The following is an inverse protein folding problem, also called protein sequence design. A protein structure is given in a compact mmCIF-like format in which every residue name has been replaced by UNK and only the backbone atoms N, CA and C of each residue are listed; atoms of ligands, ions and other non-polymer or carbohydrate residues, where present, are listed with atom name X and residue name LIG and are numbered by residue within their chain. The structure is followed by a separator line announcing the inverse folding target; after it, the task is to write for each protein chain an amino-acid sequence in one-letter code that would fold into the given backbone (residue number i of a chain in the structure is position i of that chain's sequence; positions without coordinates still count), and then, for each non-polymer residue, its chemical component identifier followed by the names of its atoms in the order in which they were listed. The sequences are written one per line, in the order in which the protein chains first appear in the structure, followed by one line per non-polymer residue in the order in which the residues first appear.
data_IF_206366303260
#
_entry.id   IF_206366303260
#
_cell.length_a   1.000
_cell.length_b   1.000
_cell.length_c   1.000
_cell.angle_alpha   90.00
_cell.angle_beta   90.00
_cell.angle_gamma   90.00
#
_symmetry.space_group_name_H-M   'P 1'
#
loop_
_entity.id
_entity.type
_entity.pdbx_description
1 polymer ?
#
# COMPACT_ATOMS: atom_id res chain seq x y z
N UNK A 1 -4.99 -20.06 -23.19
CA UNK A 1 -5.36 -19.78 -24.70
C UNK A 1 -5.01 -19.30 -25.93
N UNK A 2 -5.49 -18.05 -26.00
CA UNK A 2 -5.17 -16.68 -27.06
C UNK A 2 -3.59 -16.94 -27.27
N UNK A 3 -2.67 -16.51 -25.85
CA UNK A 3 -1.46 -16.01 -25.60
C UNK A 3 -0.51 -17.49 -26.77
N UNK A 4 -0.93 -18.91 -25.81
CA UNK A 4 -0.54 -19.65 -26.38
C UNK A 4 -0.62 -20.30 -28.09
N UNK A 5 -1.84 -19.98 -28.61
CA UNK A 5 -2.04 -20.49 -29.40
C UNK A 5 -1.52 -19.66 -30.74
N UNK A 6 -0.82 -18.37 -30.50
CA UNK A 6 -0.63 -16.96 -31.32
C UNK A 6 0.89 -17.69 -31.76
N UNK A 7 1.53 -18.11 -31.19
CA UNK A 7 2.66 -18.48 -31.86
C UNK A 7 2.66 -19.18 -33.08
N UNK A 8 1.55 -20.38 -33.26
CA UNK A 8 1.15 -21.04 -34.82
C UNK A 8 0.07 -20.53 -35.61
N UNK A 9 -0.45 -19.38 -35.29
CA UNK A 9 -2.00 -18.98 -35.61
C UNK A 9 -2.35 -17.39 -36.05
N UNK A 10 -2.45 -16.88 -36.71
CA UNK A 10 -2.84 -15.61 -36.94
C UNK A 10 -3.74 -15.35 -35.66
N UNK A 11 -3.59 -13.95 -35.27
CA UNK A 11 -4.46 -13.45 -33.91
C UNK A 11 -5.94 -13.47 -34.69
N UNK A 12 -5.83 -13.05 -35.69
CA UNK A 12 -7.40 -12.01 -36.41
C UNK A 12 -7.93 -13.14 -36.33
N UNK A 13 -7.30 -14.51 -36.70
CA UNK A 13 -8.48 -15.91 -37.30
C UNK A 13 -8.88 -16.22 -36.08
N UNK A 14 -7.87 -16.07 -34.74
CA UNK A 14 -8.67 -16.90 -33.79
C UNK A 14 -9.14 -15.85 -32.74
N UNK A 15 -8.92 -14.48 -32.86
CA UNK A 15 -10.44 -13.56 -32.49
C UNK A 15 -11.34 -14.18 -32.87
N UNK A 16 -11.55 -14.35 -34.16
CA UNK A 16 -12.51 -14.67 -35.16
C UNK A 16 -13.11 -15.95 -34.21
N UNK A 17 -12.34 -17.29 -34.57
CA UNK A 17 -12.80 -17.88 -34.05
C UNK A 17 -13.52 -18.52 -32.60
N UNK A 18 -12.79 -17.42 -31.43
CA UNK A 18 -13.58 -17.24 -30.39
C UNK A 18 -14.48 -15.89 -30.18
N UNK A 19 -14.72 -15.35 -31.34
CA UNK A 19 -16.25 -14.97 -31.22
C UNK A 19 -15.54 -13.03 -30.50
N UNK A 20 -14.36 -13.48 -30.26
CA UNK A 20 -13.87 -11.79 -29.58
C UNK A 20 -13.04 -10.62 -29.73
N UNK A 21 -13.85 -9.54 -29.92
CA UNK A 21 -13.09 -8.56 -30.41
C UNK A 21 -12.02 -7.92 -30.38
N UNK A 22 -10.79 -7.12 -30.84
CA UNK A 22 -9.41 -6.90 -31.01
C UNK A 22 -8.99 -6.05 -30.19
N UNK A 23 -10.24 -5.02 -29.86
CA UNK A 23 -9.93 -4.19 -28.61
C UNK A 23 -10.34 -4.62 -27.53
N UNK A 24 -11.04 -5.71 -27.23
CA UNK A 24 -11.04 -6.54 -26.10
C UNK A 24 -9.85 -7.23 -25.31
N UNK A 25 -9.23 -7.94 -26.55
CA UNK A 25 -7.79 -9.15 -26.26
C UNK A 25 -6.79 -7.55 -25.77
N UNK A 26 -6.93 -6.69 -26.87
CA UNK A 26 -5.24 -5.83 -26.25
C UNK A 26 -5.44 -4.85 -24.97
N UNK A 27 -7.16 -4.59 -24.89
CA UNK A 27 -7.65 -3.87 -23.69
C UNK A 27 -7.14 -4.91 -22.13
N UNK A 28 -7.01 -6.22 -22.21
CA UNK A 28 -6.69 -7.21 -21.33
C UNK A 28 -5.49 -7.48 -21.33
N UNK A 29 -5.10 -7.35 -22.55
CA UNK A 29 -3.01 -7.60 -22.79
C UNK A 29 -2.47 -6.36 -21.92
N UNK A 30 -3.40 -4.98 -22.03
CA UNK A 30 -2.00 -4.01 -22.02
C UNK A 30 -2.21 -3.87 -20.20
N UNK A 31 -4.00 -4.33 -19.70
CA UNK A 31 -3.99 -4.75 -17.88
C UNK A 31 -2.89 -5.06 -17.38
N UNK A 32 -2.96 -6.72 -17.67
CA UNK A 32 -1.95 -7.92 -17.62
C UNK A 32 -0.91 -7.23 -17.72
N UNK A 33 -0.03 -7.02 -18.59
CA UNK A 33 1.18 -5.71 -18.61
C UNK A 33 1.61 -5.05 -17.94
N UNK A 34 0.34 -4.08 -16.98
CA UNK A 34 0.53 -3.31 -15.89
C UNK A 34 0.64 -3.82 -14.27
N UNK A 35 0.08 -5.12 -14.46
CA UNK A 35 0.03 -6.15 -13.15
C UNK A 35 1.33 -6.36 -12.69
N UNK A 36 2.29 -7.30 -14.18
CA UNK A 36 3.75 -7.72 -13.50
C UNK A 36 4.37 -7.19 -12.68
N UNK A 37 5.15 -5.31 -13.22
CA UNK A 37 5.78 -4.58 -11.47
C UNK A 37 4.83 -4.27 -10.31
N UNK A 38 3.54 -4.50 -10.46
CA UNK A 38 3.01 -4.66 -9.41
C UNK A 38 2.96 -5.68 -7.99
N UNK A 39 3.27 -6.61 -9.03
CA UNK A 39 3.92 -8.30 -7.96
C UNK A 39 4.75 -8.03 -7.11
N UNK A 40 5.80 -7.86 -7.50
CA UNK A 40 7.32 -7.66 -7.11
C UNK A 40 7.29 -6.36 -5.52
N UNK A 41 6.39 -4.68 -6.44
CA UNK A 41 6.34 -4.36 -5.28
C UNK A 41 5.00 -4.70 -4.21
N UNK A 42 4.32 -5.25 -4.48
CA UNK A 42 3.45 -6.00 -3.41
C UNK A 42 4.01 -7.12 -2.18
N UNK A 43 4.61 -7.94 -3.00
CA UNK A 43 5.61 -8.64 -2.29
C UNK A 43 6.51 -7.92 -1.18
N UNK A 44 7.33 -6.99 -1.60
CA UNK A 44 7.62 -5.66 -0.77
C UNK A 44 6.99 -5.30 0.50
N UNK A 45 5.38 -5.08 -0.08
CA UNK A 45 4.86 -4.19 0.93
C UNK A 45 4.66 -5.27 1.71
N UNK A 46 4.06 -6.64 1.48
CA UNK A 46 4.00 -7.67 2.88
C UNK A 46 5.09 -7.90 3.27
N UNK A 47 6.31 -7.80 2.99
CA UNK A 47 7.18 -7.94 3.79
C UNK A 47 7.53 -7.15 4.67
N UNK A 48 7.74 -5.59 4.57
CA UNK A 48 8.10 -4.32 5.50
C UNK A 48 6.24 -4.65 6.52
N UNK A 49 5.26 -4.84 6.03
CA UNK A 49 4.32 -4.46 7.00
C UNK A 49 4.12 -5.89 7.76
N UNK A 50 4.93 -7.51 7.61
CA UNK A 50 4.78 -8.13 8.15
C UNK A 50 6.37 -8.23 9.31
N UNK A 51 7.28 -7.59 8.77
CA UNK A 51 8.27 -7.17 9.39
C UNK A 51 7.76 -5.81 10.59
N UNK A 52 7.41 -5.12 10.26
CA UNK A 52 6.46 -4.02 11.20
C UNK A 52 5.54 -4.65 12.22
N UNK A 53 5.13 -5.83 12.38
CA UNK A 53 4.08 -6.96 12.94
C UNK A 53 2.53 -6.16 12.54
N UNK A 54 2.41 -5.54 11.19
CA UNK A 54 1.03 -4.69 10.96
C UNK A 54 1.37 -3.39 11.56
N UNK A 55 2.15 -2.97 12.54
CA UNK A 55 1.99 -1.40 12.41
C UNK A 55 2.22 -0.38 11.27
N UNK A 56 2.86 -0.65 10.81
CA UNK A 56 3.20 -0.13 9.50
C UNK A 56 1.60 0.19 8.78
N UNK A 57 1.06 1.40 8.57
CA UNK A 57 0.65 2.00 7.29
C UNK A 57 0.90 2.39 5.94
N UNK A 58 0.00 2.70 4.87
CA UNK A 58 0.40 2.91 3.65
C UNK A 58 1.38 4.28 3.73
N UNK A 59 1.32 4.75 4.76
CA UNK A 59 2.39 6.49 4.38
C UNK A 59 3.91 5.52 5.31
N UNK A 60 3.60 5.03 6.34
CA UNK A 60 4.92 4.35 7.16
C UNK A 60 5.93 3.86 5.89
N UNK A 61 5.09 2.58 4.99
CA UNK A 61 5.52 1.78 4.19
C UNK A 61 5.70 2.95 3.22
N UNK A 62 5.25 4.11 2.36
CA UNK A 62 5.59 4.31 1.72
C UNK A 62 6.90 5.29 1.86
N UNK A 63 7.20 5.35 3.43
CA UNK A 63 8.31 5.98 3.66
C UNK A 63 9.70 5.23 3.80
N UNK A 64 9.14 4.01 4.44
CA UNK A 64 10.34 2.88 4.08
C UNK A 64 11.33 2.64 2.82
N UNK A 65 9.72 2.31 1.86
CA UNK A 65 10.30 1.99 0.08
C UNK A 65 10.79 3.17 -0.20
N UNK A 66 10.76 4.76 -0.19
CA UNK A 66 11.64 5.96 -0.49
C UNK A 66 13.11 5.66 0.69
N UNK A 67 12.82 5.58 1.38
CA UNK A 67 14.38 5.20 2.82
C UNK A 67 15.42 4.30 1.41
N UNK A 68 14.83 3.20 0.96
CA UNK A 68 15.32 2.29 0.24
C UNK A 68 15.70 2.39 -1.12
N UNK A 69 15.48 3.48 -1.44
CA UNK A 69 15.55 4.60 -3.37
C UNK A 69 14.54 4.57 -4.00
N UNK A 70 13.41 3.61 -3.44
CA UNK A 70 12.35 3.56 -4.63
C UNK A 70 11.41 5.04 -4.24
N UNK A 71 11.62 5.90 -5.63
CA UNK A 71 10.51 6.94 -5.83
C UNK A 71 9.25 6.69 -6.16
N UNK A 72 8.54 6.56 -5.14
CA UNK A 72 7.05 6.09 -5.34
C UNK A 72 6.28 6.61 -4.64
N UNK A 73 4.48 6.85 -5.00
CA UNK A 73 3.80 8.07 -4.83
C UNK A 73 2.84 6.79 -3.62
N UNK A 74 2.65 7.67 -2.92
CA UNK A 74 1.85 7.34 -1.75
C UNK A 74 0.69 6.23 -2.17
N UNK A 75 -0.05 6.98 -2.91
CA UNK A 75 -1.56 6.91 -3.39
C UNK A 75 -1.26 5.33 -4.52
N UNK A 76 -0.21 5.16 -4.94
CA UNK A 76 0.02 3.74 -5.20
C UNK A 76 -0.22 2.61 -4.49
N UNK A 77 1.01 2.66 -3.03
CA UNK A 77 1.20 2.29 -2.03
C UNK A 77 -0.13 1.65 -1.42
N UNK A 78 -0.93 3.09 -1.41
CA UNK A 78 -2.15 2.72 -0.72
C UNK A 78 -3.46 2.25 -1.51
N UNK A 79 -3.16 2.01 -2.95
CA UNK A 79 -4.03 1.05 -3.55
C UNK A 79 -3.85 -0.23 -3.50
N UNK A 80 -2.22 -0.32 -3.64
CA UNK A 80 -1.78 -1.94 -3.78
C UNK A 80 -2.08 -2.55 -2.14
N UNK A 81 -1.92 -1.94 -0.87
CA UNK A 81 -2.47 -2.45 0.14
C UNK A 81 -3.79 -2.42 0.23
N UNK A 82 -4.97 -1.99 -0.63
CA UNK A 82 -6.07 -2.05 -0.42
C UNK A 82 -6.42 -3.20 -1.16
N UNK A 83 -6.09 -3.68 -2.34
CA UNK A 83 -5.83 -4.91 -3.02
C UNK A 83 -5.29 -6.39 -2.47
N UNK A 84 -4.38 -6.37 -1.42
CA UNK A 84 -3.67 -7.13 -0.61
C UNK A 84 -4.72 -7.45 1.12
N UNK A 85 -5.41 -6.44 1.07
CA UNK A 85 -6.37 -6.15 2.71
C UNK A 85 -5.32 -5.55 3.84
N UNK A 86 -4.22 -4.76 3.11
CA UNK A 86 -3.25 -4.47 4.98
C UNK A 86 -3.94 -3.32 4.72
N UNK A 87 -4.13 -3.22 5.99
CA UNK A 87 -4.42 -2.23 7.18
C UNK A 87 -3.70 -2.10 8.45
N UNK A 88 -2.97 -0.83 8.72
CA UNK A 88 -2.54 -0.65 9.51
C UNK A 88 -3.63 -1.04 11.29
N UNK A 89 -2.76 -2.46 11.66
CA UNK A 89 -3.30 -2.45 13.44
C UNK A 89 -3.22 -0.66 13.92
N UNK A 90 -2.48 -0.43 14.13
CA UNK A 90 -2.40 0.95 15.47
C UNK A 90 -3.71 1.80 15.00
N UNK A 91 -4.25 1.96 16.15
CA UNK A 91 -5.71 2.52 16.16
C UNK A 91 -5.13 4.13 16.26
N UNK A 92 -5.86 5.26 15.37
CA UNK A 92 -5.80 6.38 15.02
C UNK A 92 -5.68 7.24 16.28
N UNK A 93 -5.08 7.81 16.82
CA UNK A 93 -5.21 8.49 18.07
C UNK A 93 -6.17 9.86 17.55
N UNK A 94 -7.24 10.00 18.50
CA UNK A 94 -8.14 10.86 18.14
C UNK A 94 -7.56 11.96 19.15
N UNK A 95 -8.03 13.05 18.30
CA UNK A 95 -7.54 14.35 18.92
C UNK A 95 -8.35 14.78 20.23
N UNK A 96 -7.44 15.50 21.15
CA UNK A 96 -8.42 16.04 22.77
C UNK A 96 -8.02 17.22 22.67
N UNK A 97 -8.25 18.31 22.25
CA UNK A 97 -8.49 19.36 22.79
C UNK A 97 -7.87 20.36 24.25
N UNK A 98 -8.67 19.32 24.84
CA UNK A 98 -8.23 18.94 26.77
C UNK A 98 -6.83 19.08 27.05
N UNK A 99 -6.33 19.69 27.35
CA UNK A 99 -4.88 20.37 28.00
C UNK A 99 -4.52 20.93 29.35
N UNK A 100 -5.80 20.45 30.12
CA UNK A 100 -5.86 21.07 31.54
C UNK A 100 -5.21 19.57 32.57
N UNK A 101 -5.55 19.99 33.31
CA UNK A 101 -4.71 18.46 34.67
C UNK A 101 -5.92 17.01 34.24
N UNK A 102 -4.76 16.30 34.00
CA UNK A 102 -5.23 15.23 33.79
C UNK A 102 -5.28 14.53 35.13
N UNK A 103 -6.12 13.72 36.06
CA UNK A 103 -6.02 13.27 37.46
C UNK A 103 -5.83 14.11 38.35
N UNK A 104 -5.52 13.48 39.50
CA UNK A 104 -5.29 14.19 40.87
C UNK A 104 -3.69 14.91 40.59
N UNK A 105 -3.28 15.88 40.84
CA UNK A 105 -1.88 16.79 40.74
C UNK A 105 -1.79 16.30 42.67
N UNK A 106 -0.69 15.80 42.63
CA UNK A 106 0.11 15.50 43.79
C UNK A 106 0.87 16.82 44.48
N UNK A 107 0.12 17.23 45.67
CA UNK A 107 1.23 18.57 46.55
C UNK A 107 2.91 17.93 46.07
N UNK A 108 3.02 19.28 45.50
CA UNK A 108 4.66 19.67 45.84
C UNK A 108 5.45 19.96 46.89
N UNK A 109 5.20 18.86 47.84
CA UNK A 109 6.01 18.65 49.29
C UNK A 109 7.70 18.95 48.90
N UNK A 110 8.28 19.16 47.98
CA UNK A 110 9.39 19.38 47.80
C UNK A 110 9.83 20.88 47.38
N UNK A 111 8.66 21.62 46.96
CA UNK A 111 8.61 22.88 45.97
C UNK A 111 9.99 23.06 45.47
N UNK A 112 10.06 22.12 44.45
CA UNK A 112 11.09 22.10 42.90
C UNK A 112 9.84 22.68 42.23
N UNK A 113 11.31 23.77 41.38
CA UNK A 113 10.78 24.22 40.48
C UNK A 113 10.42 23.34 39.26
N UNK A 114 9.58 23.02 38.37
CA UNK A 114 9.36 22.21 37.23
C UNK A 114 9.29 23.16 35.91
N UNK A 115 9.40 24.49 35.90
CA UNK A 115 9.29 25.25 35.33
C UNK A 115 10.64 25.57 34.12
N UNK A 116 10.63 25.15 33.25
CA UNK A 116 11.74 25.01 32.25
C UNK A 116 11.83 26.31 31.49
N UNK A 117 12.92 27.01 31.22
CA UNK A 117 12.94 28.25 30.85
C UNK A 117 13.56 28.28 28.90
#
# INVERSE_FOLDING_TARGET
MVKELKAEFNLSCLLKAIGLPKSVYYYHRKRLAVDEPNEGLKAQIQDLYHQHKGRYGYRRITLALRSSGALINHKRVQRLMNELGLKSKVRPKRYRSYKGHVGRIAPNLVNRDFMAN
#
